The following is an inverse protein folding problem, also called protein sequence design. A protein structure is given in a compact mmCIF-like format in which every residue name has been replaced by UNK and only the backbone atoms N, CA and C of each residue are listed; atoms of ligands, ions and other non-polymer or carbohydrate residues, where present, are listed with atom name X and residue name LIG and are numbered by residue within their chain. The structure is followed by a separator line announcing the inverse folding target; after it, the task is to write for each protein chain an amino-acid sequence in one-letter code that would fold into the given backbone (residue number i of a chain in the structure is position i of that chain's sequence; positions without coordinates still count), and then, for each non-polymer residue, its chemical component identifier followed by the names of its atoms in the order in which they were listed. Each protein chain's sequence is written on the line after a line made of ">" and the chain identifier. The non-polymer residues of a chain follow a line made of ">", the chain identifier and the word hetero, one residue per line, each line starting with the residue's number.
data_IF_079993962905
#
_entry.id   IF_079993962905
#
_cell.length_a   1.000
_cell.length_b   1.000
_cell.length_c   1.000
_cell.angle_alpha   90.00
_cell.angle_beta   90.00
_cell.angle_gamma   90.00
#
_symmetry.space_group_name_H-M   'P 1'
#
loop_
_entity.id
_entity.type
_entity.pdbx_description
1 polymer ?
#
# COMPACT_ATOMS: atom_id res chain seq x y z
N UNK A 1 -34.31 -1.70 14.28
CA UNK A 1 -34.85 -3.01 14.27
C UNK A 1 -35.65 -4.05 14.83
N UNK A 2 -35.49 -3.48 16.35
CA UNK A 2 -36.01 -4.55 17.03
C UNK A 2 -37.58 -4.13 16.95
N UNK A 3 -37.98 -2.86 17.42
CA UNK A 3 -39.18 -2.74 17.14
C UNK A 3 -40.19 -2.91 16.13
N UNK A 4 -39.65 -3.09 14.71
CA UNK A 4 -40.31 -3.60 13.61
C UNK A 4 -40.60 -5.12 13.55
N UNK A 5 -39.82 -5.79 14.44
CA UNK A 5 -39.72 -7.25 14.31
C UNK A 5 -40.69 -7.56 15.11
N UNK A 6 -40.59 -7.07 16.02
CA UNK A 6 -41.76 -7.67 17.51
C UNK A 6 -43.24 -7.28 16.66
N UNK A 7 -43.54 -6.12 15.87
CA UNK A 7 -44.70 -5.55 15.45
C UNK A 7 -44.89 -6.86 14.19
N UNK A 8 -43.55 -7.31 13.42
CA UNK A 8 -44.34 -8.33 12.52
C UNK A 8 -44.78 -9.85 12.87
N UNK A 9 -44.05 -10.17 14.40
CA UNK A 9 -44.44 -11.38 14.55
C UNK A 9 -45.55 -10.82 14.83
N UNK A 10 -45.88 -9.99 15.74
CA UNK A 10 -47.60 -10.10 16.48
C UNK A 10 -48.37 -9.93 15.56
N UNK A 11 -48.02 -9.22 14.12
CA UNK A 11 -48.61 -9.72 12.68
C UNK A 11 -48.84 -10.94 12.00
N UNK A 12 -48.24 -11.63 12.66
CA UNK A 12 -48.23 -12.87 11.88
C UNK A 12 -47.48 -12.94 11.04
N UNK A 13 -46.60 -11.77 10.18
CA UNK A 13 -45.91 -12.25 9.02
C UNK A 13 -44.65 -12.68 9.50
N UNK A 14 -43.89 -12.47 10.83
CA UNK A 14 -42.93 -13.91 10.59
C UNK A 14 -43.90 -14.33 12.17
N UNK A 15 -43.38 -16.06 12.05
CA UNK A 15 -43.80 -17.01 13.01
C UNK A 15 -42.93 -17.02 14.24
N UNK A 16 -43.23 -17.36 15.56
CA UNK A 16 -42.76 -17.28 16.35
C UNK A 16 -41.61 -18.91 16.01
N UNK A 17 -41.88 -19.49 15.69
CA UNK A 17 -41.07 -20.87 15.11
C UNK A 17 -39.60 -20.44 14.78
N UNK A 18 -39.89 -19.47 13.54
CA UNK A 18 -38.94 -18.41 12.30
C UNK A 18 -37.85 -17.67 13.61
N UNK A 19 -38.65 -17.37 14.60
CA UNK A 19 -37.57 -16.01 15.53
C UNK A 19 -37.09 -17.54 16.65
N UNK A 20 -37.93 -18.13 16.75
CA UNK A 20 -37.01 -19.04 17.84
C UNK A 20 -35.56 -20.18 17.18
N UNK A 21 -35.89 -20.44 15.78
CA UNK A 21 -35.20 -20.83 14.96
C UNK A 21 -33.56 -19.86 14.98
N UNK A 22 -34.21 -18.85 14.93
CA UNK A 22 -32.75 -17.57 14.78
C UNK A 22 -32.34 -17.54 16.38
N UNK A 23 -33.01 -17.31 17.01
CA UNK A 23 -32.71 -17.29 18.30
C UNK A 23 -31.35 -18.62 18.75
N UNK A 24 -32.13 -19.52 18.58
CA UNK A 24 -31.13 -20.63 18.86
C UNK A 24 -30.20 -21.06 18.19
N UNK A 25 -29.99 -20.35 16.93
CA UNK A 25 -28.63 -20.99 16.26
C UNK A 25 -27.67 -19.72 17.06
N UNK A 26 -27.76 -18.68 17.46
CA UNK A 26 -27.23 -17.51 18.06
C UNK A 26 -26.91 -18.35 19.18
N UNK A 27 -27.72 -18.51 19.81
CA UNK A 27 -27.23 -19.28 21.68
C UNK A 27 -26.54 -20.49 21.30
N UNK A 28 -26.58 -21.48 20.29
CA UNK A 28 -25.92 -22.52 19.99
C UNK A 28 -24.36 -21.67 19.80
N UNK A 29 -24.27 -20.95 19.03
CA UNK A 29 -22.76 -20.58 19.02
C UNK A 29 -21.91 -19.97 20.18
N UNK A 30 -23.10 -19.17 21.15
CA UNK A 30 -22.29 -18.44 22.28
C UNK A 30 -22.41 -19.67 23.35
N UNK A 31 -23.05 -20.61 23.52
CA UNK A 31 -22.89 -21.77 24.16
C UNK A 31 -21.37 -22.50 23.55
N UNK A 32 -21.40 -22.98 22.54
CA UNK A 32 -20.42 -24.02 22.25
C UNK A 32 -19.22 -22.78 22.57
N UNK A 33 -18.79 -21.60 22.37
CA UNK A 33 -17.48 -20.55 22.73
C UNK A 33 -17.90 -20.28 24.56
N UNK A 34 -18.84 -20.90 24.85
CA UNK A 34 -18.47 -20.41 26.91
C UNK A 34 -19.16 -19.42 27.23
N UNK A 35 -19.42 -18.82 26.45
CA UNK A 35 -20.39 -17.34 26.70
C UNK A 35 -21.22 -17.41 27.75
N UNK A 36 -22.44 -18.40 27.63
CA UNK A 36 -23.06 -18.58 28.51
C UNK A 36 -22.88 -19.54 30.14
N UNK A 37 -21.70 -20.15 29.92
CA UNK A 37 -21.32 -20.09 31.40
C UNK A 37 -20.20 -18.97 31.92
N UNK A 38 -20.08 -17.64 31.49
CA UNK A 38 -19.54 -17.27 32.22
C UNK A 38 -17.85 -17.01 31.69
N UNK A 39 -17.59 -17.42 31.03
CA UNK A 39 -16.26 -17.97 30.42
C UNK A 39 -15.52 -16.38 30.13
N UNK A 40 -14.58 -15.52 30.43
CA UNK A 40 -13.91 -14.25 30.66
C UNK A 40 -13.04 -15.01 29.48
N UNK A 41 -13.44 -13.54 28.73
CA UNK A 41 -12.53 -13.36 27.23
C UNK A 41 -10.83 -13.76 27.67
N UNK A 42 -9.82 -14.43 27.05
CA UNK A 42 -8.61 -14.71 27.49
C UNK A 42 -8.04 -13.30 27.31
N UNK A 43 -7.34 -13.09 27.92
CA UNK A 43 -6.74 -11.87 28.09
C UNK A 43 -5.47 -12.04 27.24
N UNK A 44 -5.01 -11.59 26.88
CA UNK A 44 -4.30 -11.91 25.79
C UNK A 44 -2.70 -10.69 26.16
N UNK A 45 -2.51 -10.81 27.22
CA UNK A 45 -1.29 -9.55 27.72
C UNK A 45 -0.64 -9.77 26.55
N UNK A 46 0.43 -8.71 25.87
CA UNK A 46 1.58 -8.58 25.70
C UNK A 46 1.65 -9.89 24.11
N UNK A 47 0.73 -9.92 23.34
CA UNK A 47 0.58 -10.59 22.02
C UNK A 47 0.73 -9.33 20.63
N UNK A 48 -0.03 -8.37 20.47
CA UNK A 48 0.14 -7.15 19.42
C UNK A 48 1.80 -6.60 19.52
N UNK A 49 1.60 -6.98 18.41
CA UNK A 49 3.06 -6.17 17.95
C UNK A 49 4.78 -6.61 18.38
N UNK A 50 4.51 -7.97 18.56
CA UNK A 50 5.70 -8.66 19.29
C UNK A 50 6.80 -8.70 17.86
N UNK A 51 8.06 -9.11 17.97
CA UNK A 51 9.34 -8.87 16.93
C UNK A 51 8.41 -10.20 15.99
N UNK A 52 8.01 -10.87 16.24
CA UNK A 52 7.69 -12.05 15.07
C UNK A 52 6.70 -11.95 14.05
N UNK A 53 5.65 -10.85 15.06
CA UNK A 53 4.56 -10.42 14.14
C UNK A 53 5.22 -9.61 13.70
N UNK A 54 5.74 -8.23 13.91
CA UNK A 54 6.42 -7.51 12.79
C UNK A 54 7.39 -7.64 11.63
N UNK A 55 8.15 -8.80 12.33
CA UNK A 55 8.86 -9.34 11.04
C UNK A 55 8.04 -10.05 10.18
N UNK A 56 7.05 -10.83 10.12
CA UNK A 56 6.09 -11.26 9.44
C UNK A 56 5.53 -10.20 8.31
N UNK A 57 4.94 -9.22 9.23
CA UNK A 57 4.31 -8.14 8.63
C UNK A 57 5.41 -7.51 7.79
N UNK A 58 6.56 -7.19 7.83
CA UNK A 58 8.21 -6.88 6.92
C UNK A 58 7.76 -7.91 5.76
N UNK A 59 7.92 -9.15 6.29
CA UNK A 59 7.85 -9.96 4.96
C UNK A 59 6.50 -9.83 3.77
N UNK A 60 5.50 -9.67 4.72
CA UNK A 60 4.49 -9.75 3.80
C UNK A 60 4.81 -8.41 2.64
N UNK A 61 4.71 -7.33 3.30
CA UNK A 61 5.24 -5.99 2.53
C UNK A 61 6.49 -6.46 1.73
N UNK A 62 7.45 -7.09 1.85
CA UNK A 62 8.35 -7.38 0.82
C UNK A 62 7.67 -8.09 -0.51
N UNK A 63 6.45 -9.03 -0.10
CA UNK A 63 6.15 -9.94 -0.74
C UNK A 63 4.76 -9.42 -1.95
N UNK A 64 4.10 -8.69 -1.21
CA UNK A 64 3.14 -7.86 -1.63
C UNK A 64 3.47 -6.63 -2.65
N UNK A 65 5.04 -6.25 -2.97
CA UNK A 65 5.40 -5.37 -3.98
C UNK A 65 5.29 -6.04 -5.09
N UNK A 66 4.93 -5.05 -6.19
CA UNK A 66 4.62 -5.15 -7.85
C UNK A 66 5.50 -4.26 -8.62
N UNK A 67 6.35 -4.99 -9.05
CA UNK A 67 7.63 -4.19 -10.01
C UNK A 67 7.02 -3.75 -11.60
N UNK A 68 6.39 -3.09 -11.72
CA UNK A 68 5.80 -2.85 -13.11
C UNK A 68 6.39 -1.94 -14.05
N UNK A 69 7.73 -2.03 -13.92
CA UNK A 69 8.37 -1.31 -14.69
C UNK A 69 10.02 -1.53 -13.78
N UNK A 70 11.00 -1.85 -14.83
CA UNK A 70 12.93 -1.68 -14.11
C UNK A 70 13.67 -1.14 -15.48
N UNK A 71 13.66 -0.06 -16.32
CA UNK A 71 14.80 -0.02 -17.68
C UNK A 71 15.95 -0.03 -16.89
N UNK A 72 16.76 -0.70 -17.81
CA UNK A 72 17.96 -0.78 -18.09
C UNK A 72 18.38 -1.38 -16.58
N UNK A 73 17.65 -2.17 -16.22
CA UNK A 73 17.91 -2.73 -14.60
C UNK A 73 18.33 -2.27 -13.42
N UNK A 74 17.66 -1.07 -13.51
CA UNK A 74 17.35 -0.05 -12.79
C UNK A 74 17.83 -0.30 -10.82
N UNK A 75 16.82 -1.29 -10.93
CA UNK A 75 16.33 -2.30 -9.70
C UNK A 75 17.11 -3.35 -9.32
N UNK A 76 17.90 -3.54 -8.08
CA UNK A 76 18.38 -2.95 -7.07
C UNK A 76 19.31 -1.96 -6.90
N UNK A 77 18.58 -0.49 -6.15
CA UNK A 77 19.51 0.17 -5.90
C UNK A 77 20.90 -0.10 -5.40
N UNK A 78 22.19 0.69 -5.75
CA UNK A 78 23.38 0.82 -4.76
C UNK A 78 23.15 1.59 -3.76
N UNK A 79 23.30 1.02 -2.30
CA UNK A 79 22.55 2.17 -1.30
C UNK A 79 24.09 3.00 -0.64
N UNK A 80 24.96 2.33 -1.31
CA UNK A 80 26.65 3.54 -0.90
C UNK A 80 26.38 4.92 -1.61
N UNK A 81 25.01 5.40 -2.23
CA UNK A 81 24.89 6.10 -3.55
C UNK A 81 24.15 7.34 -2.50
N UNK A 82 24.43 8.08 -3.21
CA UNK A 82 23.39 9.64 -2.70
C UNK A 82 21.85 9.61 -3.45
N UNK A 83 21.05 9.85 -2.62
CA UNK A 83 19.92 9.33 -2.60
C UNK A 83 18.97 10.85 -2.36
N UNK A 84 18.16 10.91 -3.59
CA UNK A 84 16.86 12.10 -3.03
C UNK A 84 15.90 11.65 -3.12
N UNK A 85 14.94 11.93 -2.10
CA UNK A 85 13.53 11.31 -1.93
C UNK A 85 12.55 12.40 -2.32
N UNK A 86 11.56 12.49 -3.05
CA UNK A 86 10.63 13.50 -2.79
C UNK A 86 9.04 12.75 -3.03
N UNK A 87 8.54 13.82 -2.73
CA UNK A 87 6.64 13.07 -2.56
C UNK A 87 6.12 13.48 -1.60
N UNK A 88 4.99 13.63 -0.65
CA UNK A 88 4.74 13.96 0.37
C UNK A 88 4.69 12.73 1.50
N UNK A 89 4.12 12.01 0.57
CA UNK A 89 3.97 10.24 0.63
C UNK A 89 5.37 9.67 1.48
N UNK A 90 6.01 10.31 1.00
CA UNK A 90 7.48 9.63 1.66
C UNK A 90 7.48 9.70 3.44
N UNK A 91 7.41 10.42 3.86
CA UNK A 91 7.26 10.97 4.97
C UNK A 91 6.11 10.81 5.79
N UNK A 92 5.12 11.51 4.97
CA UNK A 92 3.31 10.96 5.70
C UNK A 92 3.00 9.51 5.88
N UNK A 93 2.46 9.41 7.23
CA UNK A 93 2.56 7.87 7.13
C UNK A 93 0.85 7.70 7.43
N UNK A 94 0.30 8.69 7.74
CA UNK A 94 -1.37 8.21 6.95
C UNK A 94 -1.63 7.56 5.12
N UNK A 95 -0.72 8.34 4.66
CA UNK A 95 -1.00 7.55 3.12
C UNK A 95 -0.46 6.23 3.22
N UNK A 96 0.62 5.46 4.02
CA UNK A 96 0.79 4.30 3.96
C UNK A 96 0.09 3.33 4.72
N UNK A 97 -1.13 3.77 5.77
CA UNK A 97 -1.83 3.29 6.38
C UNK A 97 -3.09 2.82 6.03
N UNK A 98 -4.24 3.61 5.06
CA UNK A 98 -5.07 3.44 4.40
C UNK A 98 -6.56 3.49 5.64
N UNK A 99 -7.28 3.17 4.90
CA UNK A 99 -8.73 3.14 5.58
C UNK A 99 -8.79 1.78 6.23
N UNK A 100 -9.75 2.09 7.26
CA UNK A 100 -10.15 1.21 8.57
C UNK A 100 -8.70 1.49 9.65
N UNK A 101 -7.83 2.03 9.43
CA UNK A 101 -6.91 2.66 10.24
C UNK A 101 -7.23 3.10 11.33
N UNK A 102 -7.29 2.75 12.48
CA UNK A 102 -8.29 3.22 14.08
C UNK A 102 -9.24 3.95 13.60
N UNK A 103 -9.46 5.31 12.84
CA UNK A 103 -10.83 5.78 11.92
C UNK A 103 -11.09 5.08 11.37
N UNK A 104 -12.35 4.84 10.55
CA UNK A 104 -13.35 4.22 9.52
C UNK A 104 -12.64 4.48 8.24
N UNK A 105 -12.84 6.11 8.08
CA UNK A 105 -12.04 6.76 6.59
C UNK A 105 -10.29 6.39 6.54
N UNK A 106 -9.76 6.33 7.92
CA UNK A 106 -8.07 6.43 8.07
C UNK A 106 -7.84 7.67 8.21
N UNK A 107 -8.62 8.65 8.42
CA UNK A 107 -8.62 10.28 8.71
C UNK A 107 -8.14 10.73 9.32
N UNK A 108 -7.84 11.96 10.27
CA UNK A 108 -8.04 12.98 11.28
C UNK A 108 -7.11 11.61 12.51
N UNK A 109 -6.06 11.15 11.84
CA UNK A 109 -4.86 10.79 12.68
C UNK A 109 -3.82 11.54 12.49
N UNK A 110 -2.85 11.33 13.79
CA UNK A 110 -1.11 11.81 13.09
C UNK A 110 -0.54 11.11 13.58
N UNK A 111 1.08 11.84 13.95
CA UNK A 111 1.96 10.67 13.76
C UNK A 111 1.90 9.97 15.08
N UNK A 112 1.30 10.64 16.35
CA UNK A 112 1.67 10.10 17.48
C UNK A 112 0.15 9.31 17.66
N UNK A 113 -0.68 9.04 16.88
CA UNK A 113 -1.32 8.01 17.18
C UNK A 113 -0.90 6.55 16.47
N UNK A 114 0.75 6.26 16.14
CA UNK A 114 1.59 5.21 15.44
C UNK A 114 2.88 5.51 16.32
N UNK A 115 2.88 4.92 17.00
CA UNK A 115 4.09 5.28 18.16
C UNK A 115 5.22 3.64 17.86
N UNK A 116 6.95 4.17 17.15
CA UNK A 116 7.78 3.15 16.80
C UNK A 116 7.78 2.76 15.50
N UNK A 117 6.42 3.62 14.47
CA UNK A 117 6.04 3.31 13.15
C UNK A 117 7.47 4.43 12.08
N UNK A 118 7.89 3.45 11.47
CA UNK A 118 8.78 4.44 10.34
C UNK A 118 7.89 4.56 9.22
N UNK A 119 8.08 6.03 8.55
CA UNK A 119 8.00 6.63 7.25
C UNK A 119 8.55 5.97 6.15
N UNK A 120 8.36 5.92 5.20
CA UNK A 120 9.53 5.52 3.99
C UNK A 120 10.48 5.74 3.86
N UNK A 121 10.72 7.26 4.21
CA UNK A 121 12.19 7.86 4.70
C UNK A 121 12.93 7.68 4.96
N UNK A 122 11.91 7.16 6.05
CA UNK A 122 12.77 6.96 7.83
C UNK A 122 13.61 5.54 7.19
N UNK A 123 12.51 4.64 6.86
CA UNK A 123 12.95 3.05 6.65
C UNK A 123 14.08 2.83 5.66
N UNK A 124 13.88 4.13 4.30
CA UNK A 124 15.23 4.08 3.24
C UNK A 124 16.08 4.62 4.18
N UNK A 125 16.20 5.62 4.48
CA UNK A 125 17.59 6.46 5.37
C UNK A 125 18.27 5.46 6.35
N UNK A 126 17.49 4.73 7.16
CA UNK A 126 18.54 4.07 7.95
C UNK A 126 19.15 2.85 7.15
N UNK A 127 18.42 2.27 5.81
CA UNK A 127 19.66 1.03 5.38
C UNK A 127 20.40 1.76 4.14
N UNK A 128 20.00 3.40 3.98
CA UNK A 128 21.59 4.11 3.29
C UNK A 128 22.50 4.09 3.81
N UNK A 129 21.87 4.79 5.09
CA UNK A 129 23.27 5.17 5.86
C UNK A 129 24.18 3.61 6.61
N UNK A 130 23.27 2.70 6.88
CA UNK A 130 23.98 1.95 7.48
C UNK A 130 24.92 1.13 6.42
N UNK A 131 24.62 1.30 5.30
CA UNK A 131 25.49 0.58 4.09
C UNK A 131 26.37 1.63 3.64
N UNK A 132 26.67 2.98 4.41
CA UNK A 132 27.46 3.81 3.91
C UNK A 132 27.36 5.29 2.88
N UNK A 133 25.91 4.97 2.48
CA UNK A 133 25.21 6.15 1.35
C UNK A 133 24.63 7.72 2.03
N UNK A 134 24.64 8.09 1.17
CA UNK A 134 24.21 9.66 1.90
C UNK A 134 21.88 9.26 1.04
N UNK A 135 21.44 10.63 1.84
CA UNK A 135 19.86 10.23 1.47
C UNK A 135 19.30 11.67 2.04
N UNK A 136 19.03 12.75 1.33
CA UNK A 136 18.04 13.38 1.26
C UNK A 136 16.72 13.77 1.25
N UNK A 137 15.86 14.14 1.84
CA UNK A 137 14.13 14.73 1.52
C UNK A 137 14.19 15.87 1.34
N UNK A 138 13.07 16.20 -0.15
CA UNK A 138 12.86 17.70 -0.55
C UNK A 138 11.40 17.48 -1.57
N UNK A 139 10.47 18.13 -1.08
CA UNK A 139 9.28 17.92 -1.78
C UNK A 139 9.34 18.69 -2.88
N UNK A 140 10.03 19.79 -3.52
CA UNK A 140 10.07 19.97 -4.32
C UNK A 140 11.04 19.64 -5.64
N UNK A 141 12.08 18.72 -5.09
CA UNK A 141 12.86 18.66 -5.59
C UNK A 141 14.28 19.52 -5.69
N UNK A 142 14.05 20.32 -4.47
CA UNK A 142 15.93 20.63 -4.60
C UNK A 142 16.82 19.69 -4.17
N UNK A 143 17.95 20.05 -4.01
CA UNK A 143 18.99 19.33 -3.32
C UNK A 143 20.42 20.15 -3.37
N UNK A 144 21.22 19.73 -2.16
CA UNK A 144 22.38 19.98 -2.13
C UNK A 144 23.69 19.97 -2.63
N UNK A 145 23.48 18.23 -3.28
CA UNK A 145 24.48 18.19 -3.79
C UNK A 145 23.61 16.77 -5.09
N UNK A 146 24.46 17.14 -6.71
CA UNK A 146 23.15 16.02 -7.74
C UNK A 146 23.15 14.46 -7.32
N UNK A 147 22.00 14.20 -7.20
CA UNK A 147 22.12 12.78 -6.31
C UNK A 147 21.90 11.81 -7.69
N UNK A 148 22.45 10.60 -7.57
CA UNK A 148 22.92 9.84 -8.02
C UNK A 148 21.61 8.58 -8.67
N UNK A 149 20.18 9.00 -7.22
CA UNK A 149 18.95 8.53 -7.48
C UNK A 149 18.04 8.82 -7.17
N UNK A 150 16.74 9.41 -7.88
CA UNK A 150 15.25 10.10 -7.26
C UNK A 150 14.77 8.68 -6.51
N UNK A 151 14.12 8.66 -5.56
CA UNK A 151 13.09 7.46 -5.32
C UNK A 151 11.85 8.72 -5.19
N UNK A 152 10.78 8.81 -5.54
CA UNK A 152 9.12 9.62 -5.79
C UNK A 152 8.03 8.70 -5.09
N UNK A 153 8.14 9.17 -4.12
CA UNK A 153 6.88 8.87 -2.87
C UNK A 153 5.84 9.18 -3.11
N UNK A 154 4.21 8.98 -3.77
CA UNK A 154 3.46 9.27 -3.77
C UNK A 154 1.99 8.35 -3.47
N UNK A 155 0.78 8.68 -3.54
CA UNK A 155 -0.12 8.02 -3.40
C UNK A 155 -1.65 8.94 -3.21
N UNK A 156 -2.44 8.04 -3.02
CA UNK A 156 -3.96 8.67 -2.45
C UNK A 156 -3.78 8.75 -0.89
N UNK A 157 -4.68 9.35 -0.82
CA UNK A 157 -5.14 9.36 1.13
C UNK A 157 -5.72 8.54 1.21
N UNK A 158 -5.79 8.17 2.20
CA UNK A 158 -6.96 7.08 3.24
C UNK A 158 -8.14 7.49 2.61
N UNK A 159 -8.83 6.36 2.29
CA UNK A 159 -10.16 6.13 2.21
C UNK A 159 -10.87 4.65 2.37
N UNK A 160 -11.87 4.52 2.93
CA UNK A 160 -13.14 3.41 3.36
C UNK A 160 -13.89 3.62 2.12
N UNK A 161 -15.19 2.79 2.13
CA UNK A 161 -16.73 2.72 1.69
C UNK A 161 -16.85 4.54 1.72
N UNK A 162 -17.80 4.83 0.27
CA UNK A 162 -18.52 5.94 0.01
C UNK A 162 -17.47 7.00 -0.74
N UNK A 163 -16.19 7.43 0.25
CA UNK A 163 -15.17 8.13 -0.10
C UNK A 163 -14.38 7.85 -0.97
N UNK A 164 -14.28 6.47 -0.89
CA UNK A 164 -13.37 5.81 -2.20
C UNK A 164 -13.94 5.09 -3.28
N UNK A 165 -15.67 5.44 -3.35
CA UNK A 165 -16.30 5.34 -4.53
C UNK A 165 -16.23 6.18 -5.51
N UNK A 166 -15.22 5.92 -6.93
CA UNK A 166 -15.40 6.33 -8.07
C UNK A 166 -15.45 6.24 -9.08
N UNK A 167 -15.94 7.61 -10.04
CA UNK A 167 -16.64 6.78 -11.15
C UNK A 167 -15.05 7.31 -12.42
N UNK A 168 -13.95 7.75 -11.92
CA UNK A 168 -12.73 8.16 -12.85
C UNK A 168 -11.92 7.38 -11.78
N UNK A 169 -11.03 6.67 -12.62
CA UNK A 169 -9.76 6.05 -12.08
C UNK A 169 -8.43 6.66 -11.96
N UNK A 170 -8.34 8.45 -12.56
CA UNK A 170 -7.52 9.51 -12.56
C UNK A 170 -7.18 9.52 -11.33
N UNK A 171 -5.55 9.29 -10.98
CA UNK A 171 -4.94 8.98 -10.03
C UNK A 171 -4.67 11.08 -9.66
N UNK A 172 -5.41 11.53 -8.27
CA UNK A 172 -5.46 12.82 -7.82
C UNK A 172 -4.66 12.76 -6.91
N UNK A 173 -3.62 13.56 -6.77
CA UNK A 173 -2.45 13.70 -5.66
C UNK A 173 -3.16 15.05 -4.64
N UNK A 174 -3.01 15.27 -4.10
CA UNK A 174 -2.84 16.38 -2.89
C UNK A 174 -1.84 17.57 -3.09
N UNK A 175 -0.60 16.71 -3.44
CA UNK A 175 1.01 17.02 -3.60
C UNK A 175 0.96 17.47 -5.32
N UNK A 176 0.54 18.54 -5.60
CA UNK A 176 0.96 18.56 -6.74
C UNK A 176 2.56 19.11 -7.04
N UNK A 177 3.47 19.20 -5.88
CA UNK A 177 4.55 19.48 -6.65
C UNK A 177 5.80 18.61 -6.96
N UNK A 178 5.09 17.10 -6.40
CA UNK A 178 5.93 15.64 -6.47
C UNK A 178 6.22 15.45 -8.24
N UNK A 179 5.42 16.04 -8.78
CA UNK A 179 5.02 15.74 -10.52
C UNK A 179 5.98 16.93 -11.32
N UNK A 180 6.12 18.05 -10.74
CA UNK A 180 6.84 19.08 -11.32
C UNK A 180 8.73 18.47 -11.09
N UNK A 181 8.60 18.59 -9.83
CA UNK A 181 10.14 18.14 -9.07
C UNK A 181 10.27 16.40 -10.20
N UNK A 182 9.64 15.76 -10.78
CA UNK A 182 10.00 14.46 -10.84
C UNK A 182 10.06 15.00 -12.28
N UNK A 183 9.57 15.73 -13.28
CA UNK A 183 9.43 16.39 -14.52
C UNK A 183 11.37 16.93 -14.65
N UNK A 184 11.49 17.52 -13.68
CA UNK A 184 12.71 18.27 -13.70
C UNK A 184 13.82 17.44 -13.49
N UNK A 185 13.94 16.66 -12.57
CA UNK A 185 15.06 15.71 -12.14
C UNK A 185 14.72 14.42 -13.44
N UNK A 186 13.62 14.31 -13.79
CA UNK A 186 13.86 13.35 -14.97
C UNK A 186 14.54 14.19 -16.45
N UNK A 187 14.54 15.56 -16.86
CA UNK A 187 15.61 16.56 -17.52
C UNK A 187 16.95 16.35 -17.34
N UNK A 188 17.28 16.34 -16.03
CA UNK A 188 18.36 16.34 -15.61
C UNK A 188 19.39 15.12 -15.76
N UNK A 189 18.25 13.75 -16.25
CA UNK A 189 18.74 12.55 -16.50
C UNK A 189 18.83 11.92 -15.69
N UNK A 190 18.64 12.38 -14.01
CA UNK A 190 18.56 10.96 -13.14
C UNK A 190 17.72 10.26 -13.01
N UNK A 191 17.80 8.99 -13.01
CA UNK A 191 16.85 7.82 -12.76
C UNK A 191 15.85 7.91 -11.69
N UNK A 192 14.52 7.94 -12.10
CA UNK A 192 13.57 7.67 -10.65
C UNK A 192 13.00 6.55 -10.62
N UNK A 193 12.93 5.97 -9.53
CA UNK A 193 12.15 4.80 -9.03
C UNK A 193 11.33 5.58 -7.93
N UNK A 194 9.97 4.76 -8.72
CA UNK A 194 8.74 5.55 -8.04
C UNK A 194 8.15 4.61 -7.44
N UNK A 195 7.78 4.68 -6.14
CA UNK A 195 6.94 3.59 -5.34
C UNK A 195 5.37 4.73 -4.99
N UNK A 196 4.55 3.90 -5.56
CA UNK A 196 3.17 3.81 -5.47
C UNK A 196 2.48 3.41 -4.51
N UNK A 197 1.64 4.44 -3.73
CA UNK A 197 0.60 3.97 -2.30
C UNK A 197 -0.97 4.24 -2.85
N UNK A 198 -1.53 2.95 -3.25
CA UNK A 198 -3.02 2.94 -3.48
C UNK A 198 -3.67 1.57 -3.00
N UNK A 199 -4.44 1.71 -2.51
CA UNK A 199 -5.32 0.58 -2.64
C UNK A 199 -5.95 -0.01 -3.59
N UNK A 200 -6.13 0.45 -5.04
CA UNK A 200 -6.31 -0.08 -5.99
C UNK A 200 -5.74 0.59 -7.53
N UNK A 201 -5.79 -0.05 -8.60
CA UNK A 201 -4.96 0.09 -9.64
C UNK A 201 -5.55 1.77 -10.35
N UNK A 202 -4.60 2.43 -10.40
CA UNK A 202 -5.36 3.59 -11.17
C UNK A 202 -4.36 3.96 -12.20
N UNK A 203 -5.21 5.06 -13.24
CA UNK A 203 -4.45 5.35 -14.79
C UNK A 203 -3.24 6.69 -14.20
N UNK A 204 -1.99 6.06 -14.21
CA UNK A 204 -0.86 6.74 -13.58
C UNK A 204 0.57 6.76 -14.50
N UNK A 205 -0.51 6.74 -15.79
CA UNK A 205 0.67 6.69 -17.13
C UNK A 205 1.84 7.63 -17.03
N UNK A 206 1.19 9.28 -16.89
CA UNK A 206 2.55 10.29 -16.87
C UNK A 206 3.84 10.06 -15.65
N UNK A 207 3.25 9.39 -14.58
CA UNK A 207 4.35 9.03 -13.78
C UNK A 207 4.91 8.04 -14.13
N UNK A 208 4.39 6.81 -14.88
CA UNK A 208 4.73 5.73 -15.29
C UNK A 208 6.25 5.77 -16.46
N UNK A 209 5.68 7.01 -16.89
CA UNK A 209 6.41 7.52 -18.23
C UNK A 209 7.50 8.41 -18.02
N UNK A 210 7.77 9.03 -16.43
CA UNK A 210 9.00 9.77 -16.00
C UNK A 210 9.61 8.63 -15.34
N UNK A 211 9.01 7.56 -14.63
CA UNK A 211 10.01 6.70 -14.18
C UNK A 211 10.66 5.88 -15.12
N UNK A 212 12.32 5.30 -14.18
CA UNK A 212 12.96 4.64 -14.39
C UNK A 212 12.82 3.39 -14.25
N UNK A 213 12.20 3.29 -13.02
CA UNK A 213 11.38 2.29 -12.50
C UNK A 213 10.09 2.59 -11.67
N UNK A 214 9.08 1.41 -11.62
CA UNK A 214 7.80 1.94 -11.02
C UNK A 214 6.98 0.62 -10.45
N UNK A 215 6.95 0.66 -9.02
CA UNK A 215 6.34 -0.04 -7.81
C UNK A 215 5.18 0.35 -7.55
N UNK A 216 3.91 -0.60 -7.61
CA UNK A 216 2.88 -0.84 -7.22
C UNK A 216 3.12 -1.19 -5.21
N UNK A 217 2.87 -0.22 -4.33
CA UNK A 217 3.66 -0.58 -3.19
C UNK A 217 2.09 -0.75 -2.33
N UNK A 218 0.63 -0.59 -2.97
CA UNK A 218 -0.35 -0.53 -2.10
C UNK A 218 -0.45 0.04 -0.57
N UNK A 219 -0.31 -0.26 0.55
CA UNK A 219 -0.89 0.35 1.26
C UNK A 219 0.20 -0.79 2.58
N UNK A 220 1.44 -0.49 2.59
CA UNK A 220 2.25 -1.28 3.13
C UNK A 220 2.52 -1.36 4.67
N UNK A 221 1.63 -0.32 5.29
CA UNK A 221 1.07 0.02 6.50
C UNK A 221 2.58 0.08 7.83
N UNK A 222 2.65 -0.58 9.02
CA UNK A 222 3.65 0.04 9.89
C UNK A 222 5.20 -0.76 9.35
N UNK A 223 5.45 -1.91 8.53
CA UNK A 223 6.20 -2.62 8.26
C UNK A 223 6.86 -2.18 6.82
N UNK A 224 7.17 -0.71 6.85
CA UNK A 224 7.75 -0.15 5.34
C UNK A 224 9.14 -0.38 4.84
N UNK A 225 10.03 -1.09 6.39
CA UNK A 225 11.17 -1.30 6.09
C UNK A 225 11.04 -2.57 4.81
N UNK A 226 9.95 -3.75 4.81
CA UNK A 226 9.77 -4.20 3.68
C UNK A 226 10.13 -3.67 2.29
N UNK A 227 9.72 -2.64 1.62
CA UNK A 227 9.82 -1.93 0.76
C UNK A 227 11.84 -1.69 0.47
N UNK A 228 12.46 -1.06 1.75
CA UNK A 228 13.61 -1.24 1.77
C UNK A 228 14.91 -2.43 1.43
N UNK A 229 13.77 -3.48 1.91
CA UNK A 229 14.51 -4.43 1.92
C UNK A 229 14.77 -5.16 0.45
N UNK A 230 13.57 -4.70 -0.77
CA UNK A 230 13.68 -5.31 -1.89
C UNK A 230 14.14 -4.48 -2.50
N UNK A 231 14.23 -2.94 -2.74
CA UNK A 231 14.62 -1.71 -3.67
C UNK A 231 16.23 -1.44 -3.12
N UNK A 232 16.32 -2.00 -2.08
CA UNK A 232 17.94 -1.78 -2.07
C UNK A 232 18.91 -2.80 -2.04
N UNK A 233 20.35 -2.52 -2.59
CA UNK A 233 21.23 -3.48 -1.81
C UNK A 233 21.85 -3.65 -1.18
N UNK A 234 21.93 -4.57 -0.18
CA UNK A 234 22.85 -5.04 1.15
C UNK A 234 24.11 -5.44 1.11
N UNK A 235 25.17 -4.50 1.37
CA UNK A 235 26.06 -4.94 1.20
C UNK A 235 26.44 -5.60 -0.39
N UNK A 236 26.05 -5.02 -0.95
CA UNK A 236 26.33 -4.79 -2.62
C UNK A 236 25.60 -5.90 -2.95
N UNK A 237 24.50 -6.19 -2.72
CA UNK A 237 23.56 -7.81 -2.89
C UNK A 237 22.46 -7.42 -2.71
N UNK A 238 21.62 -8.07 -4.00
CA UNK A 238 20.30 -8.41 -4.01
C UNK A 238 20.17 -8.94 -2.36
N UNK A 239 19.43 -8.25 -1.17
CA UNK A 239 18.86 -8.44 -0.23
C UNK A 239 17.25 -9.46 -0.67
N UNK A 240 16.58 -9.05 -1.39
CA UNK A 240 15.28 -9.45 -1.76
C UNK A 240 14.79 -9.45 -3.00
N UNK A 241 14.34 -10.30 -3.53
CA UNK A 241 13.56 -10.03 -4.84
C UNK A 241 12.52 -9.23 -4.76
N UNK A 242 11.57 -9.22 -5.97
CA UNK A 242 10.36 -8.63 -6.16
C UNK A 242 9.34 -10.28 -6.48
N UNK A 243 8.57 -10.67 -6.02
CA UNK A 243 7.59 -11.96 -6.09
C UNK A 243 6.26 -11.39 -6.43
N UNK A 244 5.82 -10.12 -5.79
CA UNK A 244 4.38 -9.86 -5.92
C UNK A 244 4.07 -9.72 -7.56
N UNK A 245 2.57 -10.64 -7.52
CA UNK A 245 1.96 -9.94 -8.78
C UNK A 245 0.50 -9.40 -8.56
N UNK A 246 0.31 -8.57 -9.95
CA UNK A 246 -0.91 -7.92 -10.05
C UNK A 246 -2.34 -8.90 -10.16
N UNK A 247 -3.34 -8.80 -8.99
CA UNK A 247 -3.80 -9.14 -8.59
C UNK A 247 -5.12 -8.83 -8.72
N UNK A 248 -5.27 -7.33 -9.83
CA UNK A 248 -5.74 -6.99 -10.77
C UNK A 248 -5.20 -6.72 -12.04
N UNK A 249 -6.18 -6.49 -13.14
CA UNK A 249 -5.44 -6.13 -14.48
C UNK A 249 -5.92 -4.31 -14.25
N UNK A 250 -4.81 -3.62 -14.36
CA UNK A 250 -4.39 -2.10 -14.26
C UNK A 250 -4.89 -1.69 -15.40
N UNK A 251 -5.83 -0.10 -15.24
CA UNK A 251 -6.52 0.02 -16.71
C UNK A 251 -5.40 1.18 -17.04
N UNK A 252 -5.38 1.29 -18.81
CA UNK A 252 -4.66 2.33 -19.15
C UNK A 252 -5.39 3.62 -18.72
N UNK A 253 -6.71 3.98 -19.42
CA UNK A 253 -7.68 4.75 -19.23
C UNK A 253 -8.28 5.24 -17.82
N UNK A 254 -8.40 6.35 -17.38
CA UNK A 254 -9.79 6.51 -16.20
C UNK A 254 -10.87 6.33 -16.18
N UNK A 255 -11.19 6.08 -17.48
CA UNK A 255 -12.78 5.49 -17.12
C UNK A 255 -13.13 4.01 -17.69
N UNK A 256 -12.16 3.35 -17.22
CA UNK A 256 -12.10 1.71 -17.49
C UNK A 256 -12.57 1.28 -15.82
N UNK A 257 -13.12 1.08 -15.49
CA UNK A 257 -13.63 1.21 -14.03
C UNK A 257 -14.40 -0.10 -14.26
N UNK A 258 -14.45 -0.55 -14.62
CA UNK A 258 -14.94 -2.49 -14.74
C UNK A 258 -13.66 -2.83 -16.12
N UNK A 259 -13.22 -3.93 -15.15
CA UNK A 259 -11.91 -4.25 -16.51
C UNK A 259 -11.39 -5.56 -15.44
N UNK A 260 -12.21 -6.87 -16.07
CA UNK A 260 -11.86 -7.98 -15.66
C UNK A 260 -10.47 -8.69 -16.11
N UNK A 261 -10.16 -9.85 -15.46
CA UNK A 261 -9.15 -10.70 -15.62
C UNK A 261 -9.51 -11.57 -16.94
N UNK A 262 -10.56 -11.56 -17.34
CA UNK A 262 -11.18 -12.56 -18.07
C UNK A 262 -11.95 -11.86 -19.59
N UNK A 263 -11.90 -10.43 -19.61
CA UNK A 263 -12.11 -9.74 -20.82
C UNK A 263 -11.03 -9.75 -21.96
N UNK A 264 -11.35 -10.49 -22.87
CA UNK A 264 -10.62 -11.43 -23.95
C UNK A 264 -10.20 -10.24 -24.58
N UNK A 265 -10.49 -8.90 -24.48
CA UNK A 265 -9.79 -7.63 -25.60
C UNK A 265 -9.68 -6.51 -24.61
N UNK A 266 -9.20 -6.85 -23.53
CA UNK A 266 -9.27 -5.31 -22.48
C UNK A 266 -8.24 -4.45 -23.17
N UNK A 267 -8.27 -3.13 -23.59
CA UNK A 267 -7.17 -2.11 -23.79
C UNK A 267 -6.48 -1.95 -22.20
N UNK A 268 -5.89 -2.87 -21.91
CA UNK A 268 -5.38 -2.74 -20.48
C UNK A 268 -3.66 -2.31 -20.52
N UNK A 269 -2.87 -1.63 -19.60
CA UNK A 269 -1.71 -1.14 -19.15
C UNK A 269 -1.43 -2.09 -18.74
N UNK A 270 -1.22 -3.10 -17.78
CA UNK A 270 -0.92 -3.92 -17.27
C UNK A 270 -2.00 -5.35 -16.96
N UNK A 271 -1.55 -6.47 -17.46
CA UNK A 271 -2.24 -7.75 -17.40
C UNK A 271 -2.33 -8.09 -15.76
N UNK A 272 -3.76 -9.20 -15.37
CA UNK A 272 -3.68 -9.59 -14.29
C UNK A 272 -2.64 -10.83 -14.44
N UNK A 273 -1.81 -11.11 -12.86
CA UNK A 273 -0.71 -12.01 -12.75
C UNK A 273 0.57 -11.15 -13.48
N UNK A 274 0.68 -9.71 -14.11
CA UNK A 274 2.09 -9.11 -14.23
C UNK A 274 2.81 -8.25 -12.97
N UNK A 275 3.81 -8.70 -13.21
CA UNK A 275 4.92 -8.05 -12.04
C UNK A 275 6.05 -9.18 -12.50
N UNK A 276 7.25 -7.85 -12.46
CA UNK A 276 8.86 -8.44 -12.85
C UNK A 276 9.55 -9.07 -11.58
N UNK A 277 10.29 -10.03 -11.41
CA UNK A 277 11.32 -9.82 -10.53
C UNK A 277 13.05 -9.24 -11.50
N UNK A 278 13.93 -8.96 -10.64
CA UNK A 278 14.94 -9.14 -11.08
C UNK A 278 15.68 -9.49 -11.88
N UNK A 279 15.53 -11.00 -12.55
CA UNK A 279 15.76 -11.72 -13.58
C UNK A 279 14.98 -11.81 -14.77
N UNK A 280 13.98 -10.88 -14.92
CA UNK A 280 13.78 -10.23 -16.35
C UNK A 280 14.15 -9.06 -16.56
N UNK A 281 14.33 -9.02 -17.66
CA UNK A 281 14.76 -7.81 -18.77
C UNK A 281 13.95 -7.87 -19.84
N UNK A 282 13.19 -6.77 -19.65
CA UNK A 282 12.64 -5.96 -20.14
C UNK A 282 13.06 -4.84 -21.52
N UNK A 283 13.38 -5.03 -22.96
CA UNK A 283 13.57 -4.44 -23.85
C UNK A 283 12.72 -3.52 -24.17
N UNK A 284 12.79 -2.08 -23.48
CA UNK A 284 11.62 -1.04 -23.85
C UNK A 284 11.56 -0.51 -25.00
#
# INVERSE_FOLDING_TARGET
>A
LYTNTVRAVKAGDISEDRLDDAVRKILTVKDRLGMLDGRKPHEYENYVGKTEHRKLAREAVSKSLVLLKNNDNLLPLDSTKHFLVIGNAAVEIMNQMGGWTITWQGTELNRSDFPNTLSIYEALAEQVIENGGSIEFSQNGTYKQKPDYVISVYGENPYAEFFGDVKDLSFKSSDLNYLNAMRKLSSESIPITSIFLSGRPLAVNKQINLSSAFIAAWLPGQAVEGIADVILKKDGKINKDFTGKLSFTWPKKSTQTVLNSNDPLSDHLFAFGYGLSYSDTITS
#
